data_IF_555466563962
#
_entry.id   IF_555466563962
#
_cell.length_a   1.000
_cell.length_b   1.000
_cell.length_c   1.000
_cell.angle_alpha   90.00
_cell.angle_beta   90.00
_cell.angle_gamma   90.00
#
_symmetry.space_group_name_H-M   'P 1'
#
loop_
_entity.id
_entity.type
_entity.pdbx_description
1 polymer ?
#
# COMPACT_ATOMS: atom_id res chain seq x y z
N UNK A 1 13.01 37.43 -26.78
CA UNK A 1 12.62 36.54 -25.01
C UNK A 1 11.09 37.56 -25.32
N UNK A 2 10.16 36.37 -25.82
CA UNK A 2 8.46 37.28 -25.60
C UNK A 2 8.17 35.83 -24.41
N UNK A 3 7.63 36.87 -23.09
CA UNK A 3 7.30 35.76 -21.98
C UNK A 3 7.21 36.82 -20.67
N UNK A 4 6.76 36.20 -19.76
CA UNK A 4 6.49 36.43 -18.43
C UNK A 4 8.18 36.79 -17.61
N UNK A 5 8.72 37.77 -17.30
CA UNK A 5 10.20 37.52 -16.71
C UNK A 5 10.22 37.03 -15.43
N UNK A 6 11.26 36.24 -15.54
CA UNK A 6 11.31 35.79 -14.14
C UNK A 6 11.71 36.11 -12.76
N UNK A 7 10.86 35.83 -11.34
CA UNK A 7 11.68 36.44 -10.12
C UNK A 7 12.93 37.03 -9.58
N UNK A 8 13.00 38.17 -9.39
CA UNK A 8 14.66 38.67 -9.41
C UNK A 8 14.81 39.25 -10.59
N UNK A 9 14.07 39.29 -11.63
CA UNK A 9 14.45 40.13 -13.06
C UNK A 9 12.86 41.14 -13.37
N UNK A 10 13.12 42.32 -14.16
CA UNK A 10 12.29 42.91 -14.56
C UNK A 10 12.51 43.08 -16.11
N UNK A 11 11.90 43.68 -16.90
CA UNK A 11 12.30 43.82 -18.09
C UNK A 11 12.92 45.05 -18.63
N UNK A 12 13.47 45.17 -19.36
CA UNK A 12 14.40 46.80 -19.64
C UNK A 12 13.38 47.15 -20.31
N UNK A 13 13.52 48.24 -19.54
CA UNK A 13 12.50 50.05 -19.50
C UNK A 13 12.46 50.25 -20.99
N UNK A 14 13.94 50.11 -21.77
CA UNK A 14 13.24 50.51 -23.39
C UNK A 14 13.19 49.07 -23.81
N UNK A 15 11.97 49.10 -24.18
CA UNK A 15 11.09 48.03 -24.81
C UNK A 15 11.44 47.60 -26.16
N UNK A 16 12.31 48.19 -27.22
CA UNK A 16 13.38 47.72 -27.71
C UNK A 16 14.44 46.53 -27.77
N UNK A 17 15.19 46.75 -26.01
CA UNK A 17 15.84 45.88 -25.82
C UNK A 17 15.53 44.92 -24.88
N UNK A 18 15.53 43.43 -25.42
CA UNK A 18 14.85 42.31 -25.43
C UNK A 18 15.76 41.86 -23.87
N UNK A 19 16.12 42.39 -23.22
CA UNK A 19 17.38 42.41 -21.99
C UNK A 19 15.96 42.04 -20.33
N UNK A 20 16.84 41.18 -19.42
CA UNK A 20 16.52 41.36 -18.13
C UNK A 20 17.10 41.90 -16.84
N UNK A 21 16.83 42.91 -16.43
CA UNK A 21 17.41 43.85 -15.30
C UNK A 21 16.98 43.35 -13.61
N UNK A 22 18.07 42.98 -13.24
CA UNK A 22 17.78 42.88 -11.95
C UNK A 22 16.94 43.41 -11.31
N UNK A 23 16.28 42.72 -10.40
CA UNK A 23 15.30 43.64 -9.57
C UNK A 23 15.80 42.87 -7.77
N UNK A 24 16.72 43.70 -7.14
CA UNK A 24 17.49 43.25 -5.96
C UNK A 24 16.15 43.59 -5.16
N UNK A 25 15.03 43.74 -4.54
CA UNK A 25 13.95 42.86 -3.60
C UNK A 25 13.81 41.68 -3.96
N UNK A 26 13.33 41.47 -5.25
CA UNK A 26 12.95 39.95 -5.72
C UNK A 26 14.46 39.05 -5.93
N UNK A 27 15.62 39.49 -6.30
CA UNK A 27 16.63 38.84 -6.19
C UNK A 27 16.69 38.46 -5.12
N UNK A 28 16.91 39.33 -3.64
CA UNK A 28 17.47 38.68 -2.04
C UNK A 28 15.98 37.42 -2.32
N UNK A 29 14.95 37.24 -2.58
CA UNK A 29 14.14 36.39 -2.83
C UNK A 29 14.57 34.82 -3.32
N UNK A 30 15.34 34.99 -4.42
CA UNK A 30 16.11 34.30 -4.84
C UNK A 30 17.04 33.41 -3.96
N UNK A 31 17.94 34.64 -4.02
CA UNK A 31 18.72 33.87 -3.14
C UNK A 31 18.97 33.27 -2.06
N UNK A 32 17.63 33.55 -0.72
CA UNK A 32 17.42 32.97 0.26
C UNK A 32 16.86 31.74 -0.15
N UNK A 33 16.15 31.28 -0.88
CA UNK A 33 15.63 30.50 -1.66
C UNK A 33 16.57 29.04 -1.82
N UNK A 34 17.30 29.60 -2.19
CA UNK A 34 18.86 28.88 -2.87
C UNK A 34 19.80 28.96 -1.53
N UNK A 35 19.90 29.69 -0.81
CA UNK A 35 20.62 29.61 0.57
C UNK A 35 19.68 28.67 1.80
N UNK A 36 18.82 28.81 1.49
CA UNK A 36 17.43 27.73 2.46
C UNK A 36 17.71 25.88 2.15
N UNK A 37 17.80 26.13 0.33
CA UNK A 37 18.11 24.61 0.21
C UNK A 37 19.40 24.07 -0.06
N UNK A 38 20.09 25.20 0.14
CA UNK A 38 21.79 24.58 0.17
C UNK A 38 22.19 24.62 2.11
N UNK A 39 21.30 25.04 2.79
CA UNK A 39 21.34 24.29 4.75
C UNK A 39 20.67 22.82 4.83
N UNK A 40 19.30 22.95 3.90
CA UNK A 40 18.57 21.83 4.55
C UNK A 40 18.80 20.43 3.21
N UNK A 41 18.86 20.59 2.09
CA UNK A 41 18.75 19.87 0.83
C UNK A 41 17.50 18.89 0.80
N UNK A 42 16.40 19.73 1.42
CA UNK A 42 14.90 18.86 1.39
C UNK A 42 14.39 19.82 0.69
N UNK A 43 13.38 19.48 -0.07
CA UNK A 43 12.54 20.62 -0.53
C UNK A 43 11.06 21.07 0.47
N UNK A 44 10.55 20.12 0.72
CA UNK A 44 9.74 19.81 1.72
C UNK A 44 10.11 21.04 2.75
N UNK A 45 11.59 21.08 3.65
CA UNK A 45 11.67 21.62 4.56
C UNK A 45 11.82 23.04 4.16
N UNK A 46 12.68 23.32 2.98
CA UNK A 46 12.74 24.80 2.46
C UNK A 46 10.98 25.38 1.67
N UNK A 47 9.89 24.88 1.45
CA UNK A 47 8.67 25.03 1.21
C UNK A 47 8.04 25.51 2.71
N UNK A 48 8.01 24.82 3.50
CA UNK A 48 7.73 24.98 4.84
C UNK A 48 8.47 26.50 5.74
N UNK A 49 9.73 26.50 5.62
CA UNK A 49 10.69 27.84 5.70
C UNK A 49 10.47 28.60 4.82
N UNK A 50 10.32 29.55 3.46
CA UNK A 50 10.09 29.94 2.92
C UNK A 50 8.43 30.54 2.86
N UNK A 51 7.86 29.73 3.63
CA UNK A 51 6.31 29.81 3.77
C UNK A 51 6.16 30.65 4.93
N UNK A 52 7.13 30.31 6.41
CA UNK A 52 7.33 30.92 7.30
C UNK A 52 8.19 32.09 7.35
N UNK A 53 9.02 32.46 6.58
CA UNK A 53 9.55 33.87 6.39
C UNK A 53 8.92 34.79 5.54
N UNK A 54 7.36 34.28 4.86
CA UNK A 54 7.01 35.03 4.22
C UNK A 54 7.35 35.24 2.21
N UNK A 55 8.48 34.19 2.24
CA UNK A 55 8.62 34.40 0.31
C UNK A 55 7.41 33.80 -0.40
N UNK A 56 7.02 35.04 -1.33
CA UNK A 56 6.29 34.75 -2.27
C UNK A 56 6.66 35.01 -3.46
N UNK A 57 5.99 34.19 -4.31
CA UNK A 57 6.20 34.43 -5.64
C UNK A 57 5.66 35.88 -6.50
N UNK A 58 6.50 35.69 -7.81
CA UNK A 58 6.67 37.20 -8.56
C UNK A 58 4.98 37.58 -9.17
N UNK A 59 4.88 39.45 -8.28
CA UNK A 59 3.34 39.56 -8.91
C UNK A 59 2.93 40.07 -10.42
N UNK A 60 2.68 39.67 -10.57
CA UNK A 60 2.53 40.19 -12.10
C UNK A 60 0.98 41.05 -12.63
N UNK A 61 1.05 42.11 -13.33
CA UNK A 61 -0.12 42.65 -13.63
C UNK A 61 -0.02 42.57 -14.89
N UNK A 62 -1.21 42.03 -15.80
CA UNK A 62 -1.47 41.71 -16.64
C UNK A 62 -1.83 43.16 -17.65
N UNK A 63 -1.65 43.55 -19.10
CA UNK A 63 -2.17 45.04 -19.36
C UNK A 63 -4.03 44.56 -19.70
N UNK A 64 -4.34 43.29 -19.53
CA UNK A 64 -5.74 43.07 -20.16
C UNK A 64 -6.23 42.53 -18.26
N UNK A 65 -5.73 43.63 -17.13
CA UNK A 65 -6.29 43.60 -15.77
C UNK A 65 -6.26 42.29 -15.28
N UNK A 66 -5.37 41.48 -15.62
CA UNK A 66 -5.27 39.98 -14.95
C UNK A 66 -3.82 40.11 -14.14
N UNK A 67 -4.47 39.82 -12.59
CA UNK A 67 -3.17 39.53 -12.05
C UNK A 67 -2.35 37.81 -11.84
N UNK A 68 -1.80 37.48 -11.44
CA UNK A 68 -0.75 36.17 -11.34
C UNK A 68 0.10 36.84 -10.41
N UNK A 69 0.35 35.28 -8.92
CA UNK A 69 1.19 35.38 -8.30
C UNK A 69 1.12 36.31 -7.17
N UNK A 70 1.90 36.70 -6.24
CA UNK A 70 1.64 36.83 -5.12
C UNK A 70 1.76 35.53 -4.10
N UNK A 71 1.77 34.76 -3.98
CA UNK A 71 1.46 33.83 -3.46
C UNK A 71 2.53 32.92 -2.81
N UNK A 72 2.10 32.20 -1.88
CA UNK A 72 3.52 31.38 -1.23
C UNK A 72 3.64 30.39 -1.72
N UNK A 73 5.21 30.07 -2.23
CA UNK A 73 6.00 29.43 -2.94
C UNK A 73 4.91 27.50 -2.39
N UNK A 74 4.75 26.86 -3.86
CA UNK A 74 4.61 26.03 -3.37
C UNK A 74 5.84 24.86 -3.70
N UNK A 75 5.63 23.37 -3.49
CA UNK A 75 7.16 22.64 -3.73
C UNK A 75 7.85 23.00 -5.16
N UNK A 76 6.67 22.55 -5.92
CA UNK A 76 7.34 22.60 -7.91
C UNK A 76 7.52 23.86 -7.80
N UNK A 77 7.38 24.71 -7.64
CA UNK A 77 8.15 26.31 -7.60
C UNK A 77 9.44 26.49 -7.52
N UNK A 78 9.21 26.22 -5.65
CA UNK A 78 10.80 25.98 -5.50
C UNK A 78 11.80 25.40 -6.34
N UNK A 79 11.11 24.50 -6.85
CA UNK A 79 12.16 22.99 -7.85
C UNK A 79 12.84 23.93 -8.90
N UNK A 80 11.70 24.39 -9.22
CA UNK A 80 11.77 25.17 -10.74
C UNK A 80 12.17 26.03 -10.81
N UNK A 81 12.69 27.01 -9.61
CA UNK A 81 13.65 28.25 -9.03
C UNK A 81 15.11 27.90 -9.06
N UNK A 82 15.17 26.56 -8.53
CA UNK A 82 16.45 25.96 -7.92
C UNK A 82 17.10 25.37 -9.09
N UNK A 83 16.55 25.50 -10.63
CA UNK A 83 16.77 24.49 -11.74
C UNK A 83 16.90 25.78 -12.54
N UNK A 84 16.66 26.60 -12.33
CA UNK A 84 16.71 27.64 -13.92
C UNK A 84 17.90 28.44 -13.59
N UNK A 85 18.72 28.16 -15.07
CA UNK A 85 20.37 28.60 -15.05
C UNK A 85 20.06 30.39 -16.02
N UNK A 86 18.74 30.83 -15.61
CA UNK A 86 18.22 32.58 -15.71
C UNK A 86 18.93 33.00 -14.42
N UNK A 87 19.08 32.41 -13.28
CA UNK A 87 19.31 33.06 -11.74
C UNK A 87 21.49 32.56 -11.93
N UNK A 88 21.82 31.75 -13.32
CA UNK A 88 23.41 32.01 -13.15
C UNK A 88 23.63 33.27 -14.49
N UNK A 89 22.93 33.80 -15.04
CA UNK A 89 23.35 34.56 -15.78
C UNK A 89 23.13 34.04 -17.49
N UNK A 90 22.53 32.91 -17.32
CA UNK A 90 22.01 32.09 -18.30
C UNK A 90 20.97 31.54 -19.19
N UNK A 91 20.34 31.79 -20.29
CA UNK A 91 19.17 32.00 -21.28
C UNK A 91 19.19 30.52 -21.53
N UNK A 92 18.63 29.48 -21.32
CA UNK A 92 18.25 28.29 -22.18
C UNK A 92 17.03 28.17 -23.34
N UNK A 93 17.77 27.73 -24.46
CA UNK A 93 17.04 27.82 -25.37
C UNK A 93 17.42 26.30 -26.28
N UNK A 94 15.64 25.51 -25.72
CA UNK A 94 15.56 23.87 -25.80
C UNK A 94 16.60 23.42 -25.29
N UNK A 95 17.42 22.28 -25.30
CA UNK A 95 18.22 21.70 -24.82
C UNK A 95 19.81 22.52 -24.62
N UNK A 96 20.19 23.67 -24.95
CA UNK A 96 21.06 24.27 -25.23
C UNK A 96 21.18 25.47 -24.17
N UNK A 97 21.91 25.96 -23.10
CA UNK A 97 22.03 27.16 -22.35
C UNK A 97 23.41 27.86 -22.80
N UNK A 98 23.36 29.21 -22.99
CA UNK A 98 23.89 30.04 -23.44
C UNK A 98 23.93 31.48 -22.83
N UNK A 99 25.30 32.25 -22.82
CA UNK A 99 25.33 33.40 -21.58
C UNK A 99 23.58 34.74 -21.97
N UNK A 100 23.35 34.95 -21.32
CA UNK A 100 23.09 36.15 -20.83
C UNK A 100 23.24 37.47 -21.02
N UNK A 101 22.55 38.65 -21.64
CA UNK A 101 23.11 39.71 -21.37
C UNK A 101 22.66 40.15 -19.95
N UNK A 102 22.10 39.49 -18.88
CA UNK A 102 21.85 39.94 -17.48
C UNK A 102 22.28 39.96 -16.33
N UNK A 103 22.73 40.44 -15.22
CA UNK A 103 23.13 40.26 -14.78
C UNK A 103 23.06 38.57 -13.59
N UNK A 104 23.97 38.09 -13.05
CA UNK A 104 23.63 36.78 -12.82
C UNK A 104 22.99 36.93 -10.87
N UNK A 105 22.24 36.66 -10.75
CA UNK A 105 21.49 36.73 -9.10
C UNK A 105 22.52 35.53 -8.15
N UNK A 106 23.05 34.87 -8.73
CA UNK A 106 23.71 33.24 -7.75
C UNK A 106 24.81 33.16 -8.29
N UNK A 107 25.76 33.17 -7.22
CA UNK A 107 27.45 32.67 -8.34
C UNK A 107 27.20 30.80 -8.33
N UNK A 108 28.24 30.63 -9.18
CA UNK A 108 28.47 29.59 -9.92
C UNK A 108 28.63 28.34 -8.48
N UNK A 109 29.68 28.65 -7.48
CA UNK A 109 30.05 28.00 -6.31
C UNK A 109 28.74 27.25 -5.88
N UNK A 110 27.64 28.31 -5.63
CA UNK A 110 26.64 28.46 -4.66
C UNK A 110 25.37 27.40 -5.85
N UNK A 111 25.39 27.83 -6.92
CA UNK A 111 24.88 26.87 -8.14
C UNK A 111 24.99 25.13 -8.01
N UNK A 112 26.41 25.26 -8.19
CA UNK A 112 27.24 24.08 -8.16
C UNK A 112 26.20 22.97 -7.53
N UNK A 113 26.86 23.17 -6.04
CA UNK A 113 26.65 23.08 -4.57
C UNK A 113 24.76 22.57 -4.68
N UNK A 114 24.27 23.38 -4.93
CA UNK A 114 22.60 23.01 -5.24
C UNK A 114 22.46 21.98 -6.06
N UNK A 115 22.85 21.67 -7.26
CA UNK A 115 22.58 20.77 -8.28
C UNK A 115 23.20 19.41 -8.00
N UNK A 116 24.21 19.51 -7.18
CA UNK A 116 25.31 18.27 -6.54
C UNK A 116 24.16 18.08 -5.69
N UNK A 117 23.49 18.83 -4.87
CA UNK A 117 22.28 18.14 -3.97
C UNK A 117 21.19 17.94 -4.24
N UNK A 118 20.79 18.18 -5.39
CA UNK A 118 19.21 18.03 -6.40
C UNK A 118 19.70 16.73 -6.74
N UNK A 119 20.60 16.35 -7.66
CA UNK A 119 21.09 15.25 -8.30
C UNK A 119 21.27 13.81 -7.19
N UNK A 120 22.11 14.02 -6.47
CA UNK A 120 22.29 12.75 -5.34
C UNK A 120 20.75 12.79 -4.71
N UNK A 121 19.68 13.78 -4.35
CA UNK A 121 18.59 13.59 -4.24
C UNK A 121 17.72 12.81 -5.14
N UNK A 122 17.86 13.11 -6.43
CA UNK A 122 17.16 12.37 -7.41
C UNK A 122 17.76 10.83 -7.81
N UNK A 123 18.97 10.71 -7.13
CA UNK A 123 19.63 9.28 -7.31
C UNK A 123 18.96 8.96 -6.14
N UNK A 124 18.80 8.98 -5.25
CA UNK A 124 18.26 7.95 -4.28
C UNK A 124 16.77 7.66 -4.37
N UNK A 125 17.04 6.53 -5.19
CA UNK A 125 15.95 5.84 -5.00
C UNK A 125 14.85 6.01 -3.81
N UNK A 126 13.86 6.04 -3.85
CA UNK A 126 12.88 6.72 -3.28
C UNK A 126 12.10 5.20 -2.73
N UNK A 127 13.21 4.86 -1.31
CA UNK A 127 12.93 3.69 -0.39
C UNK A 127 14.15 3.48 -0.42
N UNK A 128 15.62 3.20 -0.33
CA UNK A 128 16.55 2.28 -0.15
C UNK A 128 17.39 2.33 1.00
N UNK A 129 18.28 3.80 1.24
CA UNK A 129 19.05 4.10 2.74
C UNK A 129 18.45 4.57 3.87
N UNK A 130 17.37 5.57 3.86
CA UNK A 130 17.14 5.91 5.16
C UNK A 130 15.78 5.17 5.83
N UNK A 131 15.71 4.08 5.72
CA UNK A 131 14.81 3.27 6.23
C UNK A 131 15.67 2.41 7.52
N UNK A 132 16.56 1.90 7.57
CA UNK A 132 17.36 1.04 7.89
C UNK A 132 17.58 1.43 9.39
N UNK A 133 17.90 2.68 10.09
CA UNK A 133 18.12 3.22 10.82
C UNK A 133 17.27 3.72 11.49
N UNK A 134 15.55 4.19 11.05
CA UNK A 134 14.65 4.15 11.64
C UNK A 134 13.24 3.29 11.94
N UNK A 135 13.39 2.55 10.64
CA UNK A 135 12.70 0.99 10.51
C UNK A 135 12.77 -0.14 11.58
N UNK A 136 13.98 -0.71 12.12
CA UNK A 136 14.35 -0.94 12.73
C UNK A 136 13.91 -0.91 14.38
N UNK A 137 13.97 0.72 14.56
CA UNK A 137 13.40 0.88 16.25
C UNK A 137 12.12 0.69 16.24
N UNK A 138 11.16 1.44 15.62
CA UNK A 138 9.80 0.93 15.44
C UNK A 138 8.38 0.35 15.13
N UNK A 139 8.86 -0.72 14.45
CA UNK A 139 7.84 -1.88 13.69
C UNK A 139 6.86 -0.97 12.72
N UNK A 140 7.28 0.20 12.52
CA UNK A 140 5.83 0.79 11.30
C UNK A 140 5.47 0.42 9.96
N UNK A 141 6.41 -0.11 9.28
CA UNK A 141 6.62 -0.28 8.37
C UNK A 141 7.25 -1.87 7.68
N UNK A 142 6.77 -2.81 8.16
CA UNK A 142 8.30 -3.93 7.52
C UNK A 142 8.23 -4.12 5.94
N UNK A 143 7.26 -3.97 6.13
CA UNK A 143 6.95 -3.89 4.03
C UNK A 143 6.81 -3.15 3.46
N UNK A 144 7.26 -1.58 3.36
CA UNK A 144 7.09 -0.81 2.84
C UNK A 144 8.38 -0.70 1.65
N UNK A 145 7.62 -0.65 0.71
CA UNK A 145 8.63 -0.75 -0.88
C UNK A 145 9.04 -2.08 -1.49
N UNK A 146 8.46 -3.13 -0.61
CA UNK A 146 8.69 -4.55 -0.89
C UNK A 146 7.63 -5.15 -2.04
N UNK A 147 6.46 -4.83 -2.26
CA UNK A 147 5.47 -5.05 -2.48
C UNK A 147 4.63 -4.30 -3.38
N UNK A 148 3.54 -4.98 -4.71
CA UNK A 148 3.08 -4.08 -6.27
C UNK A 148 2.04 -4.78 -6.08
N UNK A 149 1.55 -4.11 -6.51
CA UNK A 149 -0.41 -4.54 -6.97
C UNK A 149 0.27 -4.85 -9.15
N UNK A 150 -1.66 -5.50 -9.26
CA UNK A 150 -1.45 -6.21 -10.66
C UNK A 150 -1.18 -4.94 -11.49
N UNK A 151 -1.42 -3.54 -11.36
CA UNK A 151 -1.13 -2.49 -11.82
C UNK A 151 0.54 -1.95 -11.91
N UNK A 152 1.87 -2.72 -11.09
CA UNK A 152 2.97 -2.30 -10.89
C UNK A 152 2.78 -1.36 -9.77
N UNK A 153 1.77 -0.96 -9.16
CA UNK A 153 1.73 0.45 -8.12
C UNK A 153 2.35 -0.16 -6.79
N UNK A 154 3.30 0.74 -5.96
CA UNK A 154 3.72 0.12 -5.07
C UNK A 154 2.84 0.62 -3.70
N UNK A 155 2.71 -0.87 -2.74
CA UNK A 155 2.15 -0.73 -1.30
C UNK A 155 2.60 0.33 -0.46
N UNK A 156 1.83 1.12 0.18
CA UNK A 156 2.79 1.69 0.87
C UNK A 156 1.49 2.17 2.26
N UNK A 157 2.46 2.13 3.23
CA UNK A 157 1.90 2.14 4.83
C UNK A 157 1.61 3.54 5.08
N UNK A 158 0.50 3.52 5.17
CA UNK A 158 -0.67 4.33 5.65
C UNK A 158 -1.40 4.14 7.12
N UNK A 159 -1.97 4.93 7.72
CA UNK A 159 -2.88 5.20 8.71
C UNK A 159 -4.05 5.62 9.10
N UNK A 160 -4.95 5.38 9.56
CA UNK A 160 -5.87 6.32 10.29
C UNK A 160 -6.21 6.31 11.86
N UNK A 161 -6.63 7.42 12.57
CA UNK A 161 -6.80 7.29 13.94
C UNK A 161 -8.04 7.85 14.19
N UNK A 162 -8.84 6.84 14.96
CA UNK A 162 -10.31 6.47 15.40
C UNK A 162 -9.85 6.75 17.05
N UNK A 163 -10.13 8.09 17.60
CA UNK A 163 -10.17 8.09 18.96
C UNK A 163 -8.57 8.33 19.11
N UNK A 164 -8.73 7.00 20.58
CA UNK A 164 -6.76 6.47 20.80
C UNK A 164 -6.51 5.32 19.73
N UNK A 165 -7.27 4.23 19.10
CA UNK A 165 -6.87 3.64 18.21
C UNK A 165 -6.42 3.79 16.93
N UNK A 166 -4.83 3.59 16.62
CA UNK A 166 -4.25 3.93 15.32
C UNK A 166 -4.59 2.80 14.78
N UNK A 167 -5.12 2.98 13.36
CA UNK A 167 -5.19 1.15 12.25
C UNK A 167 -4.28 1.83 11.33
N UNK A 168 -3.84 0.75 10.73
CA UNK A 168 -2.52 0.88 10.07
C UNK A 168 -2.89 -0.28 8.66
N UNK A 169 -2.37 0.03 7.69
CA UNK A 169 -2.91 -0.45 6.40
C UNK A 169 -1.43 -0.36 5.52
N UNK A 170 -2.02 -0.63 4.22
CA UNK A 170 -0.93 -1.04 3.38
C UNK A 170 -1.72 -0.58 1.97
N UNK A 171 -1.44 1.07 1.42
CA UNK A 171 -2.49 1.12 0.08
C UNK A 171 -1.41 1.50 -1.05
N UNK A 172 -2.37 0.77 -2.44
CA UNK A 172 -1.98 1.64 -3.39
C UNK A 172 -1.44 2.97 -3.42
N UNK A 173 -0.19 3.56 -3.91
CA UNK A 173 0.18 4.60 -3.76
C UNK A 173 -0.60 5.35 -4.41
N UNK A 174 -1.29 5.08 -5.33
CA UNK A 174 -2.18 5.72 -6.22
C UNK A 174 -3.50 6.35 -5.49
N UNK A 175 -3.57 5.82 -4.35
CA UNK A 175 -4.95 6.10 -3.24
C UNK A 175 -4.28 7.16 -2.27
N UNK A 176 -3.25 7.75 -2.53
CA UNK A 176 -2.75 9.24 -1.51
C UNK A 176 -2.69 9.91 -2.07
N UNK A 177 -3.23 10.33 -3.48
CA UNK A 177 -3.15 11.90 -3.67
C UNK A 177 -3.96 11.82 -5.04
N UNK A 178 -4.79 10.39 -5.05
CA UNK A 178 -5.80 10.20 -6.52
C UNK A 178 -6.76 10.39 -5.65
N UNK A 179 -8.07 10.42 -7.13
CA UNK A 179 -9.61 10.12 -6.45
C UNK A 179 -9.69 8.42 -6.15
N UNK A 180 -10.63 8.66 -5.80
CA UNK A 180 -11.11 7.14 -5.12
C UNK A 180 -11.19 6.08 -6.58
N UNK A 181 -10.06 5.60 -6.48
CA UNK A 181 -9.91 3.81 -7.38
C UNK A 181 -10.96 2.49 -6.86
N UNK A 182 -11.12 2.19 -7.48
CA UNK A 182 -11.80 0.65 -7.27
C UNK A 182 -11.09 -0.42 -7.19
N UNK A 183 -10.29 -0.10 -8.29
CA UNK A 183 -9.08 -1.40 -7.68
C UNK A 183 -8.17 -1.31 -7.35
N UNK A 184 -7.78 0.02 -6.32
CA UNK A 184 -7.05 -0.03 -5.70
C UNK A 184 -6.92 -0.66 -4.47
N UNK A 185 -5.77 -0.99 -3.91
CA UNK A 185 -5.63 -2.17 -2.68
C UNK A 185 -5.90 -1.02 -1.39
N UNK A 186 -6.71 -1.60 -0.27
CA UNK A 186 -6.37 -1.07 0.89
C UNK A 186 -6.28 -2.09 2.20
N UNK A 187 -5.24 -2.70 2.26
CA UNK A 187 -4.67 -4.05 3.28
C UNK A 187 -4.45 -3.39 4.86
N UNK A 188 -5.23 -4.11 5.56
CA UNK A 188 -4.86 -4.22 6.91
C UNK A 188 -3.72 -4.54 7.59
N UNK A 189 -2.86 -3.45 8.09
CA UNK A 189 -1.25 -3.64 8.10
C UNK A 189 -1.24 -5.46 8.55
N UNK A 190 -1.63 -5.48 10.13
CA UNK A 190 -1.35 -6.75 10.85
C UNK A 190 -1.73 -7.79 9.62
N UNK A 191 -2.71 -8.13 9.31
CA UNK A 191 -3.24 -9.10 8.35
C UNK A 191 -2.15 -9.35 7.02
N UNK A 192 -2.04 -8.47 6.80
CA UNK A 192 -0.83 -8.59 5.80
C UNK A 192 0.28 -9.21 5.52
N UNK A 193 0.58 -8.48 6.65
CA UNK A 193 2.18 -8.70 7.61
C UNK A 193 2.55 -10.08 7.87
N UNK A 194 1.52 -10.90 8.71
CA UNK A 194 0.82 -11.53 8.77
C UNK A 194 0.32 -13.09 7.71
N UNK A 195 -0.13 -12.47 7.25
CA UNK A 195 -0.19 -13.39 5.54
C UNK A 195 1.59 -13.59 4.64
N UNK A 196 1.81 -12.93 4.62
CA UNK A 196 3.28 -12.87 3.82
C UNK A 196 4.52 -13.85 4.99
N UNK A 197 4.36 -13.37 5.60
CA UNK A 197 5.02 -14.12 7.04
C UNK A 197 4.77 -15.76 6.72
N UNK A 198 3.19 -15.90 7.13
CA UNK A 198 2.56 -17.37 7.09
C UNK A 198 2.77 -17.93 5.80
N UNK A 199 3.09 -17.53 4.38
CA UNK A 199 3.34 -17.90 2.81
C UNK A 199 4.70 -17.94 2.98
N UNK A 200 5.44 -17.60 3.47
CA UNK A 200 6.95 -17.90 3.54
C UNK A 200 7.11 -19.37 4.28
N UNK A 201 7.16 -18.99 5.81
CA UNK A 201 6.70 -20.12 6.62
C UNK A 201 6.34 -21.37 6.40
N UNK A 202 5.10 -21.71 5.55
CA UNK A 202 4.55 -22.31 4.97
C UNK A 202 5.39 -23.14 3.97
N UNK A 203 6.06 -22.51 2.97
CA UNK A 203 6.96 -22.69 2.04
C UNK A 203 8.42 -23.29 2.45
N UNK A 204 9.03 -22.92 3.40
CA UNK A 204 10.03 -23.43 3.90
C UNK A 204 9.35 -24.48 4.16
N UNK A 205 8.47 -24.96 4.83
CA UNK A 205 8.19 -26.01 5.78
C UNK A 205 7.86 -27.04 5.40
N UNK A 206 6.91 -27.10 3.51
CA UNK A 206 6.86 -27.86 2.86
C UNK A 206 8.09 -28.12 1.70
N UNK A 207 9.12 -27.13 1.89
CA UNK A 207 10.65 -27.51 1.43
C UNK A 207 11.49 -28.62 2.39
N UNK A 208 10.98 -28.69 3.27
CA UNK A 208 11.77 -29.02 4.02
C UNK A 208 11.61 -30.52 4.33
N UNK A 209 9.97 -30.88 4.15
CA UNK A 209 9.50 -32.06 4.32
C UNK A 209 9.84 -32.93 3.28
N UNK A 210 9.59 -32.48 2.27
CA UNK A 210 10.50 -32.79 1.09
C UNK A 210 11.53 -32.88 0.36
N UNK A 211 12.41 -32.47 1.44
CA UNK A 211 13.88 -32.23 2.04
C UNK A 211 14.74 -31.76 0.17
N UNK A 212 13.76 -30.36 0.27
CA UNK A 212 14.16 -30.04 -1.77
C UNK A 212 14.59 -28.29 -1.06
N UNK A 213 15.41 -28.34 0.53
CA UNK A 213 16.37 -27.45 0.91
C UNK A 213 17.44 -27.22 0.10
N UNK A 214 18.50 -28.04 0.33
CA UNK A 214 19.75 -28.02 -0.95
C UNK A 214 19.40 -28.92 -2.20
N UNK A 215 20.32 -28.30 -3.04
CA UNK A 215 20.43 -28.92 -4.19
C UNK A 215 21.15 -30.44 -4.30
N UNK A 216 21.87 -30.31 -3.32
CA UNK A 216 22.71 -31.63 -3.35
C UNK A 216 22.05 -32.87 -2.50
N UNK A 217 22.28 -34.06 -2.90
CA UNK A 217 21.48 -34.92 -2.43
C UNK A 217 22.30 -35.76 -1.01
N UNK A 218 22.34 -35.16 -0.05
CA UNK A 218 23.28 -35.39 1.08
C UNK A 218 22.55 -35.91 2.34
N UNK A 219 22.21 -36.98 2.84
CA UNK A 219 21.02 -37.38 3.70
C UNK A 219 21.32 -36.65 5.04
N UNK A 220 22.92 -36.64 5.39
CA UNK A 220 23.50 -35.84 6.75
C UNK A 220 22.63 -33.89 6.72
N UNK A 221 23.23 -33.99 5.42
CA UNK A 221 23.30 -31.76 5.07
C UNK A 221 21.76 -31.60 4.87
N UNK A 222 20.86 -32.42 4.31
CA UNK A 222 19.71 -32.28 4.01
C UNK A 222 18.87 -32.18 5.56
N UNK A 223 19.36 -33.39 6.44
CA UNK A 223 18.51 -33.44 8.26
C UNK A 223 18.61 -31.80 8.42
N UNK A 224 20.64 -31.44 8.62
CA UNK A 224 20.49 -30.47 9.01
C UNK A 224 20.03 -29.33 8.48
N UNK A 225 19.40 -29.17 7.51
CA UNK A 225 18.79 -27.98 7.02
C UNK A 225 17.53 -28.02 7.18
N UNK A 226 17.37 -29.29 7.40
CA UNK A 226 15.56 -29.33 7.12
C UNK A 226 15.48 -28.76 8.94
N UNK A 227 16.20 -28.89 10.08
CA UNK A 227 16.00 -28.56 11.31
C UNK A 227 16.08 -27.25 10.93
N UNK A 228 16.91 -26.73 10.48
CA UNK A 228 17.55 -25.07 10.53
C UNK A 228 16.38 -24.41 9.57
N UNK A 229 15.76 -24.44 9.23
CA UNK A 229 14.61 -24.18 8.25
C UNK A 229 13.17 -24.53 9.15
N UNK A 230 12.75 -25.71 9.99
CA UNK A 230 11.87 -25.68 10.87
C UNK A 230 12.04 -24.58 12.10
N UNK A 231 13.39 -24.34 12.34
CA UNK A 231 13.84 -23.22 13.39
C UNK A 231 13.29 -22.09 12.85
N UNK A 232 14.04 -21.71 11.86
CA UNK A 232 13.70 -20.32 11.16
C UNK A 232 12.21 -20.12 11.06
N UNK A 233 11.19 -21.04 10.59
CA UNK A 233 9.74 -21.16 10.63
C UNK A 233 9.03 -20.83 12.10
N UNK A 234 9.85 -21.26 12.71
CA UNK A 234 8.90 -21.26 14.21
C UNK A 234 9.44 -19.95 14.91
N UNK A 235 10.33 -19.51 14.39
CA UNK A 235 10.74 -17.89 14.65
C UNK A 235 10.44 -16.99 14.45
N UNK A 236 9.75 -17.15 12.64
CA UNK A 236 8.76 -16.20 12.27
C UNK A 236 6.91 -15.99 12.47
N UNK A 237 7.05 -17.64 13.27
CA UNK A 237 5.56 -16.90 13.89
C UNK A 237 5.40 -16.71 14.97
N UNK A 238 6.46 -16.54 15.93
CA UNK A 238 6.58 -16.14 17.14
C UNK A 238 6.67 -14.25 16.45
N UNK A 239 7.92 -14.25 15.80
CA UNK A 239 7.96 -12.43 15.78
C UNK A 239 7.52 -11.82 14.47
N UNK A 240 6.68 -12.44 13.56
CA UNK A 240 5.61 -12.18 13.03
C UNK A 240 6.58 -11.28 11.88
N UNK A 241 6.31 -10.59 11.05
CA UNK A 241 6.98 -10.28 9.57
C UNK A 241 7.97 -9.40 10.03
N UNK A 242 8.95 -9.33 11.30
CA UNK A 242 10.02 -8.53 11.23
C UNK A 242 11.14 -9.42 10.03
N UNK A 243 11.19 -10.90 10.98
CA UNK A 243 12.60 -11.55 10.14
C UNK A 243 12.01 -11.96 8.71
N UNK A 244 10.71 -12.18 8.48
CA UNK A 244 9.90 -12.52 7.35
C UNK A 244 10.86 -11.19 6.34
N UNK A 245 10.36 -9.99 6.44
CA UNK A 245 10.58 -8.86 5.91
C UNK A 245 12.22 -8.85 5.23
N UNK A 246 13.15 -8.99 6.19
CA UNK A 246 14.03 -9.32 5.71
C UNK A 246 15.28 -9.96 4.64
N UNK A 247 14.32 -11.33 4.21
CA UNK A 247 14.28 -11.89 3.37
C UNK A 247 13.58 -11.59 2.23
N UNK A 248 12.45 -11.20 2.09
CA UNK A 248 12.07 -10.52 0.82
C UNK A 248 12.65 -9.60 -0.06
N UNK A 249 12.85 -9.89 -1.26
CA UNK A 249 13.27 -9.28 -2.24
C UNK A 249 11.77 -7.97 -2.99
N UNK A 250 11.50 -8.87 -3.29
CA UNK A 250 10.05 -8.17 -3.62
C UNK A 250 8.61 -8.79 -3.33
N UNK A 251 7.67 -8.50 -4.26
CA UNK A 251 6.28 -9.22 -4.01
C UNK A 251 5.15 -8.36 -4.88
N UNK A 252 4.16 -9.57 -5.37
CA UNK A 252 3.56 -8.79 -5.80
C UNK A 252 2.33 -9.61 -5.19
N UNK A 253 1.01 -8.80 -5.82
CA UNK A 253 -0.22 -8.89 -5.07
C UNK A 253 -1.09 -8.95 -6.67
N UNK A 254 -2.36 -9.96 -6.86
CA UNK A 254 -3.14 -9.76 -7.32
C UNK A 254 -4.51 -10.56 -7.13
N UNK A 255 -5.30 -10.84 -7.66
CA UNK A 255 -6.57 -10.95 -7.47
C UNK A 255 -6.47 -12.67 -7.11
N UNK A 256 -6.54 -13.22 -5.62
CA UNK A 256 -6.33 -14.27 -5.40
C UNK A 256 -4.94 -14.85 -5.15
N UNK A 257 -4.13 -14.17 -5.44
CA UNK A 257 -2.77 -14.46 -5.21
C UNK A 257 -1.64 -14.02 -4.78
N UNK A 258 -0.45 -14.09 -4.41
CA UNK A 258 0.60 -13.68 -3.10
C UNK A 258 1.74 -14.08 -4.34
N UNK A 259 2.81 -13.48 -4.68
CA UNK A 259 3.97 -13.98 -5.27
C UNK A 259 4.81 -13.23 -4.57
N UNK A 260 6.11 -13.85 -4.23
CA UNK A 260 7.21 -13.23 -3.15
C UNK A 260 8.33 -13.79 -4.08
N UNK A 261 9.27 -12.84 -4.21
CA UNK A 261 10.78 -13.37 -4.44
C UNK A 261 11.68 -13.29 -2.96
N UNK A 262 12.46 -14.12 -2.53
CA UNK A 262 13.65 -13.99 -1.41
C UNK A 262 14.95 -13.46 -1.89
N UNK A 263 15.84 -12.95 -1.55
CA UNK A 263 16.76 -12.45 -1.39
C UNK A 263 17.43 -13.98 -1.01
N UNK A 264 18.33 -14.74 -1.72
CA UNK A 264 19.46 -15.32 -1.74
C UNK A 264 20.51 -15.67 -0.49
N UNK A 265 21.14 -14.72 -0.34
CA UNK A 265 21.93 -14.02 0.76
C UNK A 265 21.13 -14.05 1.99
N UNK A 266 20.63 -13.39 2.10
CA UNK A 266 19.53 -13.47 3.19
C UNK A 266 18.75 -14.67 3.71
N UNK A 267 18.76 -15.11 2.82
CA UNK A 267 17.68 -16.70 3.04
C UNK A 267 18.96 -17.41 3.59
N UNK A 268 20.41 -17.80 2.89
CA UNK A 268 21.23 -18.62 3.44
C UNK A 268 22.21 -18.17 4.51
N UNK A 269 22.35 -16.55 4.84
CA UNK A 269 22.44 -16.38 6.14
C UNK A 269 21.65 -16.97 7.11
N UNK A 270 20.12 -16.81 7.16
CA UNK A 270 19.13 -16.92 8.07
C UNK A 270 19.18 -18.37 8.50
N UNK A 271 19.73 -19.12 7.57
CA UNK A 271 19.22 -20.92 7.41
C UNK A 271 20.71 -21.38 8.01
N UNK A 272 22.10 -20.36 7.64
CA UNK A 272 23.50 -21.24 8.32
C UNK A 272 23.68 -21.80 7.22
N UNK A 273 23.65 -21.54 5.46
CA UNK A 273 23.73 -22.61 4.66
C UNK A 273 24.48 -21.98 3.48
N UNK A 274 25.15 -22.70 2.64
CA UNK A 274 25.92 -21.95 1.68
C UNK A 274 24.86 -21.82 0.32
N UNK A 275 25.03 -20.71 -0.21
CA UNK A 275 23.69 -19.95 -1.06
C UNK A 275 24.15 -20.61 -2.38
N UNK A 276 25.19 -21.36 -2.89
CA UNK A 276 25.19 -22.19 -3.68
C UNK A 276 24.98 -23.66 -3.58
N UNK A 277 24.62 -24.14 -2.20
CA UNK A 277 23.55 -25.26 -2.40
C UNK A 277 21.97 -25.53 -1.94
N UNK A 278 21.15 -24.18 -1.83
CA UNK A 278 20.16 -23.67 -1.70
C UNK A 278 19.17 -24.19 -3.11
N UNK A 279 18.52 -24.78 -2.84
CA UNK A 279 17.59 -25.39 -3.97
C UNK A 279 16.88 -23.90 -4.65
N UNK A 280 17.09 -23.46 -5.91
CA UNK A 280 16.49 -22.45 -6.22
C UNK A 280 15.06 -22.49 -6.49
N UNK A 281 14.08 -23.18 -6.41
CA UNK A 281 12.58 -23.25 -5.57
C UNK A 281 12.35 -22.61 -4.58
N UNK A 282 13.00 -22.29 -3.31
CA UNK A 282 12.88 -21.85 -2.35
C UNK A 282 12.75 -20.16 -2.54
N UNK A 283 13.21 -19.78 -3.53
CA UNK A 283 13.39 -18.08 -4.02
C UNK A 283 12.32 -17.48 -4.40
N UNK A 284 11.42 -18.45 -5.12
CA UNK A 284 9.96 -18.02 -5.71
C UNK A 284 9.10 -18.71 -4.47
N UNK A 285 7.81 -18.00 -4.41
CA UNK A 285 6.91 -18.36 -3.04
C UNK A 285 5.62 -17.47 -4.35
N UNK A 286 4.68 -18.96 -4.65
CA UNK A 286 3.52 -18.67 -4.84
C UNK A 286 2.35 -19.00 -3.88
N UNK A 287 1.60 -18.49 -3.50
CA UNK A 287 0.54 -18.31 -2.52
C UNK A 287 -0.82 -17.80 -2.65
N UNK A 288 -1.88 -18.04 -2.47
CA UNK A 288 -3.23 -17.91 -2.75
C UNK A 288 -3.38 -16.82 -1.44
N UNK A 289 -4.11 -15.73 -2.16
CA UNK A 289 -4.32 -14.49 -1.26
C UNK A 289 -5.93 -14.12 -1.61
N UNK A 290 -6.15 -14.70 -0.49
CA UNK A 290 -8.25 -14.27 -0.54
C UNK A 290 -8.58 -12.68 0.18
N UNK A 291 -8.67 -11.96 -0.21
CA UNK A 291 -9.30 -10.25 0.54
C UNK A 291 -11.07 -10.04 0.60
N UNK A 292 -11.85 -10.35 1.39
CA UNK A 292 -12.71 -10.53 1.45
C UNK A 292 -13.38 -9.27 2.39
N UNK A 293 -14.26 -8.67 1.77
CA UNK A 293 -14.71 -7.24 2.21
C UNK A 293 -16.03 -7.59 3.11
N UNK A 294 -15.89 -7.35 4.42
CA UNK A 294 -16.74 -6.70 5.38
C UNK A 294 -17.87 -5.75 5.49
N UNK A 295 -18.50 -5.44 4.63
CA UNK A 295 -19.07 -3.82 4.51
C UNK A 295 -18.23 -3.09 4.54
N UNK A 296 -17.33 -2.02 4.90
CA UNK A 296 -16.55 -1.04 4.31
C UNK A 296 -15.18 -1.52 5.05
N UNK A 297 -15.03 -2.87 5.77
CA UNK A 297 -13.49 -3.04 6.36
C UNK A 297 -13.20 -4.50 5.46
N UNK A 298 -11.73 -4.25 4.91
CA UNK A 298 -11.11 -5.39 4.16
C UNK A 298 -10.48 -6.24 5.27
N UNK A 299 -10.53 -7.86 5.10
CA UNK A 299 -10.68 -8.53 5.86
C UNK A 299 -9.53 -9.15 4.86
N UNK A 300 -7.78 -10.02 4.92
CA UNK A 300 -7.60 -10.51 4.42
C UNK A 300 -6.52 -11.72 4.65
N UNK A 301 -6.80 -13.31 4.14
CA UNK A 301 -6.92 -14.39 4.34
C UNK A 301 -6.09 -14.75 3.30
N UNK A 302 -4.79 -15.24 3.78
CA UNK A 302 -3.87 -16.14 3.49
C UNK A 302 -3.49 -17.94 3.32
N UNK A 303 -3.28 -18.17 1.91
CA UNK A 303 -3.02 -19.09 1.77
C UNK A 303 -4.42 -20.24 1.95
N UNK A 304 -4.03 -21.64 1.55
CA UNK A 304 -5.13 -22.53 1.50
C UNK A 304 -5.38 -23.11 3.03
N UNK A 305 -6.10 -21.87 3.72
CA UNK A 305 -6.65 -23.07 4.84
C UNK A 305 -8.05 -23.46 3.95
N UNK A 306 -8.82 -24.30 4.00
CA UNK A 306 -9.98 -24.39 3.81
C UNK A 306 -10.49 -23.26 4.78
N UNK A 307 -11.68 -22.10 3.95
CA UNK A 307 -12.29 -21.17 4.50
C UNK A 307 -12.34 -21.95 6.37
N UNK A 308 -12.38 -20.81 7.69
CA UNK A 308 -12.86 -21.49 8.68
C UNK A 308 -14.19 -20.79 8.45
N UNK A 309 -15.22 -22.06 8.70
CA UNK A 309 -16.89 -21.71 8.59
C UNK A 309 -17.44 -20.81 9.41
N UNK A 310 -17.95 -20.10 8.50
CA UNK A 310 -18.46 -19.20 9.78
C UNK A 310 -19.64 -19.39 10.79
N UNK A 311 -18.73 -18.96 11.88
CA UNK A 311 -19.15 -19.81 13.03
C UNK A 311 -20.79 -18.88 13.54
N UNK A 312 -20.86 -17.21 13.04
CA UNK A 312 -22.44 -16.89 13.12
C UNK A 312 -23.41 -17.66 12.03
N UNK A 313 -22.85 -18.14 10.86
CA UNK A 313 -24.49 -19.06 9.72
C UNK A 313 -23.87 -20.34 10.02
N UNK A 314 -22.93 -20.65 10.77
CA UNK A 314 -23.81 -21.86 11.50
C UNK A 314 -23.91 -22.16 12.20
N UNK A 315 -24.14 -21.18 13.38
CA UNK A 315 -25.20 -21.03 14.80
C UNK A 315 -26.34 -20.77 13.61
N UNK A 316 -26.36 -19.54 13.42
CA UNK A 316 -28.31 -19.07 12.85
C UNK A 316 -28.51 -20.82 11.68
N UNK A 317 -27.85 -21.46 11.25
CA UNK A 317 -28.38 -22.74 10.47
C UNK A 317 -28.94 -23.51 11.41
N UNK A 318 -28.54 -23.53 12.49
CA UNK A 318 -28.35 -24.55 13.71
C UNK A 318 -29.61 -24.49 14.38
N UNK A 319 -29.53 -23.00 14.68
CA UNK A 319 -30.84 -22.26 15.29
C UNK A 319 -32.23 -22.46 14.24
N UNK A 320 -32.25 -22.19 13.11
CA UNK A 320 -32.86 -22.32 12.30
C UNK A 320 -33.61 -24.07 12.43
N UNK A 321 -33.09 -25.25 12.35
CA UNK A 321 -33.17 -26.24 12.39
C UNK A 321 -33.56 -26.59 13.50
N UNK A 322 -32.94 -25.89 15.18
CA UNK A 322 -34.19 -26.24 15.94
C UNK A 322 -35.40 -25.62 16.20
N UNK A 323 -35.38 -24.56 15.74
CA UNK A 323 -36.60 -23.69 15.52
C UNK A 323 -37.89 -24.57 14.90
N UNK A 324 -37.46 -24.27 13.98
CA UNK A 324 -38.04 -25.42 12.51
C UNK A 324 -39.08 -26.70 13.84
N UNK A 325 -37.83 -27.53 14.51
CA UNK A 325 -38.39 -28.98 15.30
C UNK A 325 -39.67 -28.34 15.95
N UNK A 326 -39.09 -27.23 17.43
CA UNK A 326 -39.67 -26.96 18.12
C UNK A 326 -41.63 -26.18 17.45
N UNK A 327 -41.26 -25.56 16.00
CA UNK A 327 -42.53 -25.26 15.47
C UNK A 327 -43.38 -26.12 14.98
N UNK A 328 -42.74 -27.86 14.62
CA UNK A 328 -43.47 -28.79 14.10
C UNK A 328 -44.04 -29.53 15.60
N UNK A 329 -43.57 -29.19 17.15
CA UNK A 329 -44.13 -29.90 18.34
C UNK A 329 -44.78 -28.77 18.77
N UNK A 330 -45.49 -27.90 18.07
CA UNK A 330 -46.63 -26.71 18.46
C UNK A 330 -45.92 -25.94 19.20
N UNK A 331 -44.60 -25.24 19.46
CA UNK A 331 -44.35 -24.62 19.68
C UNK A 331 -44.54 -22.91 19.09
N UNK A 332 -44.97 -21.87 19.25
CA UNK A 332 -45.15 -20.94 18.07
C UNK A 332 -43.68 -20.14 18.21
N UNK A 333 -43.67 -19.55 17.36
CA UNK A 333 -42.92 -18.16 16.99
C UNK A 333 -42.18 -17.61 17.62
N UNK A 334 -43.33 -16.53 18.88
CA UNK A 334 -43.92 -15.95 19.96
C UNK A 334 -43.02 -16.61 21.26
N UNK A 335 -43.61 -17.79 21.21
CA UNK A 335 -42.63 -19.01 22.49
C UNK A 335 -41.35 -18.74 22.48
N UNK A 336 -40.79 -19.44 20.88
CA UNK A 336 -39.68 -19.10 20.70
C UNK A 336 -38.66 -18.10 21.11
N UNK A 337 -39.35 -16.70 20.20
CA UNK A 337 -38.86 -15.70 20.75
C UNK A 337 -38.65 -15.11 22.38
N UNK A 338 -39.79 -15.41 22.86
CA UNK A 338 -39.67 -14.95 24.30
C UNK A 338 -38.43 -15.93 24.88
N UNK A 339 -38.77 -17.41 24.82
CA UNK A 339 -37.17 -18.41 25.39
C UNK A 339 -36.17 -17.71 24.75
N UNK A 340 -35.53 -17.32 23.99
CA UNK A 340 -34.53 -17.25 23.37
C UNK A 340 -33.90 -15.42 23.85
N UNK A 341 -34.68 -15.04 24.21
CA UNK A 341 -34.46 -13.22 24.18
C UNK A 341 -34.35 -12.12 22.94
N UNK A 342 -35.01 -13.04 21.69
CA UNK A 342 -34.89 -12.85 20.30
C UNK A 342 -36.03 -12.32 19.93
N UNK A 343 -36.09 -11.50 18.71
CA UNK A 343 -37.45 -10.52 18.26
C UNK A 343 -38.01 -11.26 17.31
N UNK A 344 -39.13 -11.66 17.43
CA UNK A 344 -39.74 -12.31 16.44
C UNK A 344 -39.62 -12.36 15.16
N UNK A 345 -39.76 -10.67 14.65
CA UNK A 345 -38.67 -10.77 13.65
C UNK A 345 -37.45 -11.36 13.19
N UNK A 346 -36.87 -11.51 14.01
CA UNK A 346 -35.52 -12.30 13.66
C UNK A 346 -35.51 -13.96 13.25
N UNK A 347 -36.61 -14.28 14.66
CA UNK A 347 -36.61 -15.79 14.51
C UNK A 347 -37.60 -16.22 13.05
N UNK A 348 -38.07 -15.46 13.07
CA UNK A 348 -38.95 -15.57 11.37
C UNK A 348 -37.76 -15.96 10.17
N UNK A 349 -36.91 -14.64 10.44
CA UNK A 349 -36.12 -14.45 9.30
C UNK A 349 -34.72 -15.40 9.13
N UNK A 350 -34.49 -16.19 10.77
CA UNK A 350 -33.66 -17.68 10.53
C UNK A 350 -34.27 -18.67 10.55
N UNK A 351 -35.51 -18.79 10.23
CA UNK A 351 -36.01 -19.99 10.13
C UNK A 351 -36.15 -20.34 8.88
N UNK A 352 -36.28 -19.74 7.90
CA UNK A 352 -36.12 -19.40 6.45
C UNK A 352 -34.66 -20.84 5.93
N UNK A 353 -34.02 -20.24 6.95
CA UNK A 353 -32.57 -20.74 6.47
C UNK A 353 -32.31 -22.16 6.70
N UNK A 354 -33.50 -23.05 7.23
CA UNK A 354 -33.31 -24.72 7.69
C UNK A 354 -33.93 -25.30 5.91
N UNK A 355 -34.73 -24.41 5.27
CA UNK A 355 -34.96 -24.55 4.07
C UNK A 355 -33.83 -24.09 2.99
N UNK A 356 -32.66 -23.97 3.08
CA UNK A 356 -32.00 -23.71 1.96
C UNK A 356 -31.48 -24.94 1.56
N UNK A 357 -31.26 -24.98 -0.09
CA UNK A 357 -30.70 -26.23 -0.30
C UNK A 357 -29.40 -27.05 0.11
N UNK A 358 -29.68 -28.55 0.31
CA UNK A 358 -28.73 -29.09 1.02
C UNK A 358 -27.30 -28.72 0.10
N UNK A 359 -26.87 -28.56 -0.81
CA UNK A 359 -25.33 -27.82 -1.37
C UNK A 359 -25.35 -26.76 -0.77
N UNK A 360 -26.09 -25.47 -0.79
CA UNK A 360 -25.54 -24.71 -0.23
C UNK A 360 -25.53 -24.61 1.12
N UNK A 361 -26.30 -25.68 2.52
CA UNK A 361 -25.99 -25.97 3.73
C UNK A 361 -24.62 -26.65 4.02
N UNK A 362 -24.46 -27.66 3.15
CA UNK A 362 -22.91 -28.11 3.17
C UNK A 362 -21.94 -27.19 3.12
N UNK A 363 -22.16 -26.20 1.93
CA UNK A 363 -20.51 -24.95 1.75
C UNK A 363 -20.75 -24.38 2.52
N UNK A 364 -21.64 -23.72 3.65
CA UNK A 364 -21.63 -23.26 4.52
C UNK A 364 -20.98 -23.93 6.06
N UNK A 365 -21.12 -24.86 5.78
CA UNK A 365 -20.90 -26.27 6.86
C UNK A 365 -19.01 -25.86 6.86
N UNK A 366 -18.85 -26.53 5.51
CA UNK A 366 -17.32 -26.54 5.11
C UNK A 366 -16.55 -25.16 4.60
N UNK A 367 -17.17 -24.15 4.84
CA UNK A 367 -16.59 -22.96 4.78
C UNK A 367 -16.70 -22.50 3.03
N UNK A 368 -16.62 -23.39 2.57
CA UNK A 368 -16.56 -22.85 0.60
C UNK A 368 -17.60 -22.07 0.30
N UNK A 369 -18.65 -20.86 1.14
CA UNK A 369 -19.82 -20.75 0.59
C UNK A 369 -19.25 -19.33 -0.33
N UNK A 370 -19.50 -18.37 -0.86
CA UNK A 370 -19.18 -17.65 -2.15
C UNK A 370 -18.88 -16.46 -0.82
N UNK A 371 -18.22 -15.21 -1.18
CA UNK A 371 -17.71 -14.27 -0.60
C UNK A 371 -19.40 -13.36 -0.13
N UNK A 372 -20.16 -13.22 -1.33
CA UNK A 372 -21.30 -12.83 -1.30
C UNK A 372 -22.17 -13.45 -0.13
N UNK A 373 -22.13 -14.57 0.39
CA UNK A 373 -23.02 -15.18 1.05
C UNK A 373 -22.90 -15.47 2.81
N UNK A 374 -23.69 -14.11 2.97
CA UNK A 374 -23.65 -13.35 4.86
C UNK A 374 -24.95 -14.18 5.12
N UNK A 375 -24.78 -13.69 6.51
CA UNK A 375 -25.99 -13.60 7.41
C UNK A 375 -27.32 -12.41 6.86
N UNK A 376 -26.61 -11.34 6.46
CA UNK A 376 -27.55 -10.36 5.83
C UNK A 376 -27.71 -10.42 4.71
N UNK A 377 -27.46 -11.32 3.84
CA UNK A 377 -27.47 -11.38 2.11
C UNK A 377 -29.00 -12.68 1.95
N UNK A 378 -28.33 -13.35 3.13
CA UNK A 378 -29.67 -14.73 3.25
C UNK A 378 -30.88 -13.93 3.97
N UNK A 379 -30.89 -13.19 4.47
CA UNK A 379 -31.79 -12.16 5.97
C UNK A 379 -32.51 -11.18 4.96
N UNK A 380 -31.89 -10.61 4.31
CA UNK A 380 -32.53 -9.30 2.91
C UNK A 380 -33.66 -9.98 1.96
N UNK A 381 -33.29 -10.97 1.81
CA UNK A 381 -33.83 -11.28 0.00
C UNK A 381 -35.00 -12.46 0.51
N UNK A 382 -35.62 -12.56 0.12
CA UNK A 382 -36.45 -13.71 -0.41
C UNK A 382 -35.83 -14.88 -0.75
N UNK A 383 -36.13 -15.97 0.40
CA UNK A 383 -35.62 -17.38 -0.32
C UNK A 383 -36.48 -17.71 -1.67
N UNK A 384 -35.94 -18.10 -2.94
CA UNK A 384 -36.68 -19.11 -3.62
C UNK A 384 -37.00 -20.56 -3.14
N UNK A 385 -38.38 -20.91 -3.47
CA UNK A 385 -38.51 -22.23 -2.51
C UNK A 385 -37.46 -23.43 -3.27
N UNK A 386 -37.38 -23.31 -5.44
CA UNK A 386 -36.63 -24.17 -5.66
C UNK A 386 -35.11 -24.07 -5.45
N UNK A 387 -34.65 -24.98 -5.09
CA UNK A 387 -33.62 -25.11 -4.53
C UNK A 387 -32.71 -24.94 -5.70
N UNK A 388 -32.38 -25.36 -7.07
CA UNK A 388 -31.75 -24.37 -8.33
C UNK A 388 -31.69 -23.12 -8.40
N UNK A 389 -32.34 -22.39 -7.88
CA UNK A 389 -32.83 -21.11 -7.90
C UNK A 389 -31.81 -20.63 -7.07
N UNK A 390 -32.19 -21.33 -5.57
CA UNK A 390 -31.34 -20.45 -4.81
C UNK A 390 -30.01 -21.17 -4.91
N UNK A 391 -29.66 -21.85 -5.66
CA UNK A 391 -28.08 -22.47 -5.81
C UNK A 391 -27.63 -21.29 -7.09
N UNK A 392 -28.53 -20.79 -8.13
CA UNK A 392 -27.95 -19.99 -9.25
C UNK A 392 -28.14 -18.59 -8.48
N UNK A 393 -28.84 -18.39 -7.59
CA UNK A 393 -28.98 -16.94 -6.44
C UNK A 393 -27.99 -16.21 -5.77
N UNK A 394 -27.51 -17.61 -5.60
CA UNK A 394 -26.11 -17.74 -4.16
C UNK A 394 -24.91 -18.06 -5.03
N UNK A 395 -24.90 -18.38 -6.17
CA UNK A 395 -23.42 -18.95 -6.37
C UNK A 395 -22.79 -20.26 -6.67
N UNK A 396 -23.81 -21.14 -6.05
CA UNK A 396 -23.62 -22.53 -5.90
C UNK A 396 -24.04 -22.97 -6.40
N UNK A 397 -23.03 -23.63 -7.94
CA UNK A 397 -22.51 -24.38 -8.46
C UNK A 397 -23.16 -24.19 -10.20
N UNK A 398 -22.82 -22.77 -10.55
CA UNK A 398 -22.62 -22.77 -11.61
C UNK A 398 -20.68 -22.53 -11.72
N UNK A 399 -20.38 -23.25 -12.02
CA UNK A 399 -18.80 -23.52 -13.07
C UNK A 399 -19.59 -23.28 -14.58
N UNK A 400 -18.80 -22.73 -15.22
CA UNK A 400 -19.03 -23.14 -16.99
C UNK A 400 -18.54 -24.58 -16.69
#
# INVERSE_FOLDING_TARGET
MGGVPPLGYDPHPDKSRRELVLNETEARIVQKVFALYDAHSCLNVVTRKAKDEGLRSKHHHFSTGREQGNRPFGRGQIYHILRNPTYLGRIRHKEKSFPGLHEAIIDQALWDRVQSKLESAAVRRRGVKTIYQKGAQTGVASLLGKFRDETGDILTPSHSQKGKKRHRYYISNRLITGKPDRAAWRLPARAFEDAVAGAIARHLKAAAQRHEILCAMDVVASSQATETALTLTARMERSGVGIAAGLIERGTIGKGSLAVTLIASSLSEALGLPASELHPSLLHIEAPLHCRRRGAEMKIIAGDIQSLPDKALIRALNNAHIWVRQMKTGVSVKQIAATSSISESYVTRVITLAFLSPRIQRAILAGTQPDGLTMETLVRRCIPRHWPDQEKLYGIGSKP
#
